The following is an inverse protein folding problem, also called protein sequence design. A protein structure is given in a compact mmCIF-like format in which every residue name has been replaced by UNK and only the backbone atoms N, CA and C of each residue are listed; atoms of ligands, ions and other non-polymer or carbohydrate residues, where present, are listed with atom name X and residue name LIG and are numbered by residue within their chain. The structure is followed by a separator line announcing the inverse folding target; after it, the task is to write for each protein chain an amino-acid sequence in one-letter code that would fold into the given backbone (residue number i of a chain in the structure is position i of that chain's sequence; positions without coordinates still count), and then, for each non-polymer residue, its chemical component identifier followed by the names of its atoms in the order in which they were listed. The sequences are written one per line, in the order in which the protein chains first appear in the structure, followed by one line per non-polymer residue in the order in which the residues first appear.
data_IF_347912179741
#
_entry.id   IF_347912179741
#
_cell.length_a   1.000
_cell.length_b   1.000
_cell.length_c   1.000
_cell.angle_alpha   90.00
_cell.angle_beta   90.00
_cell.angle_gamma   90.00
#
_symmetry.space_group_name_H-M   'P 1'
#
loop_
_entity.id
_entity.type
_entity.pdbx_description
1 polymer ?
#
# COMPACT_ATOMS: atom_id res chain seq x y z
N UNK A 1 6.64 -2.95 -30.99
CA UNK A 1 5.05 -2.41 -31.32
C UNK A 1 5.45 -0.66 -30.54
N UNK A 2 5.73 0.25 -31.33
CA UNK A 2 6.25 1.67 -30.70
C UNK A 2 4.65 2.51 -30.52
N UNK A 3 4.35 2.65 -29.37
CA UNK A 3 3.21 3.03 -29.03
C UNK A 3 3.81 4.90 -29.13
N UNK A 4 2.76 5.47 -29.33
CA UNK A 4 3.30 7.10 -29.32
C UNK A 4 3.10 7.49 -27.72
N UNK A 5 3.66 9.08 -27.69
CA UNK A 5 4.50 9.32 -26.30
C UNK A 5 2.84 9.25 -25.08
N UNK A 6 2.08 9.79 -26.56
CA UNK A 6 0.54 10.06 -25.58
C UNK A 6 0.11 9.15 -24.78
N UNK A 7 -0.21 7.80 -25.73
CA UNK A 7 -0.81 6.46 -25.53
C UNK A 7 0.05 5.72 -24.85
N UNK A 8 0.89 6.16 -24.71
CA UNK A 8 2.12 5.27 -23.53
C UNK A 8 1.93 6.01 -21.72
N UNK A 9 1.21 7.05 -22.07
CA UNK A 9 1.55 8.29 -20.87
C UNK A 9 0.19 7.82 -20.21
N UNK A 10 -0.72 7.85 -20.62
CA UNK A 10 -2.06 7.44 -20.60
C UNK A 10 -2.16 6.25 -20.02
N UNK A 11 -1.75 4.60 -21.14
CA UNK A 11 -1.31 3.21 -20.55
C UNK A 11 -0.95 2.86 -19.25
N UNK A 12 0.22 3.56 -19.27
CA UNK A 12 0.88 3.09 -17.93
C UNK A 12 0.28 4.41 -16.69
N UNK A 13 -0.37 5.14 -16.91
CA UNK A 13 -0.94 6.00 -15.86
C UNK A 13 -2.21 5.19 -15.52
N UNK A 14 -3.32 4.94 -16.41
CA UNK A 14 -4.24 3.86 -15.61
C UNK A 14 -4.12 2.52 -14.92
N UNK A 15 -3.10 2.20 -15.74
CA UNK A 15 -2.69 0.46 -15.55
C UNK A 15 -1.64 0.83 -13.47
N UNK A 16 -1.46 1.87 -13.47
CA UNK A 16 -0.45 1.89 -12.28
C UNK A 16 -1.15 2.29 -11.33
N UNK A 17 -2.38 3.71 -11.75
CA UNK A 17 -3.82 3.64 -10.48
C UNK A 17 -4.85 2.51 -10.20
N UNK A 18 -4.73 1.19 -11.30
CA UNK A 18 -5.74 0.29 -11.47
C UNK A 18 -4.49 -0.90 -10.00
N UNK A 19 -3.33 -0.93 -10.49
CA UNK A 19 -2.38 -1.61 -9.61
C UNK A 19 -2.70 -0.95 -8.17
N UNK A 20 -2.24 0.36 -8.18
CA UNK A 20 -2.30 0.91 -6.37
C UNK A 20 -3.31 0.72 -5.75
N UNK A 21 -4.49 0.73 -6.75
CA UNK A 21 -6.21 0.71 -5.94
C UNK A 21 -6.43 -0.79 -5.88
N UNK A 22 -5.52 -1.55 -6.24
CA UNK A 22 -5.91 -3.34 -6.03
C UNK A 22 -4.94 -3.44 -4.73
N UNK A 23 -3.97 -3.06 -4.55
CA UNK A 23 -2.70 -3.23 -3.78
C UNK A 23 -3.49 -2.43 -2.44
N UNK A 24 -3.99 -1.49 -2.36
CA UNK A 24 -5.23 -0.60 -1.22
C UNK A 24 -6.21 -1.95 -1.00
N UNK A 25 -6.56 -1.99 -1.91
CA UNK A 25 -7.67 -3.07 -1.10
C UNK A 25 -7.25 -4.09 -0.59
N UNK A 26 -6.22 -5.12 -1.33
CA UNK A 26 -5.79 -5.91 -0.86
C UNK A 26 -4.79 -5.66 0.71
N UNK A 27 -4.95 -4.22 0.75
CA UNK A 27 -3.98 -4.43 2.14
C UNK A 27 -5.07 -4.31 3.19
N UNK A 28 -6.39 -3.46 3.10
CA UNK A 28 -7.48 -3.02 4.07
C UNK A 28 -7.79 -4.71 3.84
N UNK A 29 -8.19 -5.58 3.19
CA UNK A 29 -8.17 -6.88 3.48
C UNK A 29 -7.69 -7.76 4.51
N UNK A 30 -6.07 -7.65 4.31
CA UNK A 30 -5.27 -7.99 5.10
C UNK A 30 -5.07 -7.45 6.44
N UNK A 31 -5.75 -6.61 6.93
CA UNK A 31 -5.63 -5.89 8.77
C UNK A 31 -6.76 -6.55 9.42
N UNK A 32 -6.08 -7.78 10.42
CA UNK A 32 -6.25 -8.48 11.11
C UNK A 32 -6.50 -10.10 10.77
N UNK A 33 -5.81 -10.80 9.63
CA UNK A 33 -5.06 -11.74 8.92
C UNK A 33 -4.26 -12.18 9.87
N UNK A 34 -4.14 -13.79 10.30
CA UNK A 34 -2.83 -14.27 10.98
C UNK A 34 -1.84 -14.03 10.02
N UNK A 35 -0.70 -13.91 10.27
CA UNK A 35 0.96 -13.23 9.54
C UNK A 35 0.45 -12.18 8.79
N UNK A 36 -0.60 -10.96 8.76
CA UNK A 36 -0.70 -9.90 8.27
C UNK A 36 0.95 -9.06 8.08
N UNK A 37 1.75 -9.16 8.69
CA UNK A 37 2.95 -9.02 8.74
C UNK A 37 3.71 -9.27 7.69
N UNK A 38 3.55 -10.34 7.26
CA UNK A 38 4.24 -11.05 5.82
C UNK A 38 3.72 -10.14 4.62
N UNK A 39 2.21 -10.34 4.67
CA UNK A 39 1.36 -10.09 3.68
C UNK A 39 1.81 -8.41 3.49
N UNK A 40 1.72 -7.69 4.37
CA UNK A 40 2.02 -6.02 4.36
C UNK A 40 3.54 -5.87 3.54
N UNK A 41 4.43 -7.09 4.18
CA UNK A 41 5.99 -6.71 3.87
C UNK A 41 5.91 -7.41 2.25
N UNK A 42 5.12 -7.99 1.69
CA UNK A 42 5.29 -8.50 0.27
C UNK A 42 4.46 -7.12 -0.50
N UNK A 43 3.38 -6.62 -0.15
CA UNK A 43 2.78 -5.67 -1.08
C UNK A 43 3.89 -4.61 -1.14
N UNK A 44 4.53 -4.05 0.29
CA UNK A 44 5.30 -2.91 -0.22
C UNK A 44 6.63 -3.52 -1.18
N UNK A 45 7.15 -4.79 -1.47
CA UNK A 45 8.06 -4.63 -2.39
C UNK A 45 7.38 -5.28 -3.60
N UNK A 46 6.33 -5.39 -3.46
CA UNK A 46 5.35 -5.51 -4.34
C UNK A 46 5.38 -3.99 -5.47
N UNK A 47 5.13 -3.06 -4.51
CA UNK A 47 5.19 -1.52 -5.00
C UNK A 47 6.53 -1.07 -5.32
N UNK A 48 7.21 -1.29 -4.60
CA UNK A 48 9.10 -1.18 -5.05
C UNK A 48 9.31 -2.22 -6.44
N UNK A 49 8.87 -3.22 -6.36
CA UNK A 49 9.06 -3.97 -8.02
C UNK A 49 8.09 -3.16 -8.70
N UNK A 50 7.21 -2.46 -8.73
CA UNK A 50 6.05 -1.42 -9.74
C UNK A 50 7.26 -0.30 -10.01
N UNK A 51 7.54 0.29 -9.14
CA UNK A 51 8.33 1.43 -9.34
C UNK A 51 9.56 1.08 -9.90
N UNK A 52 10.40 0.15 -9.65
CA UNK A 52 11.26 -0.03 -10.69
C UNK A 52 10.89 -0.50 -11.97
N UNK A 53 9.94 -0.97 -12.33
CA UNK A 53 9.48 -1.72 -13.83
C UNK A 53 8.89 0.15 -14.43
N UNK A 54 8.33 0.80 -13.53
CA UNK A 54 8.19 2.24 -13.96
C UNK A 54 9.14 2.96 -15.00
N UNK A 55 10.20 2.84 -14.28
CA UNK A 55 11.53 3.90 -14.58
C UNK A 55 12.05 3.15 -15.43
N UNK A 56 11.98 1.56 -15.93
CA UNK A 56 12.31 1.31 -16.85
C UNK A 56 11.02 1.36 -18.20
N UNK A 57 9.97 1.51 -18.04
CA UNK A 57 8.66 1.53 -19.32
C UNK A 57 8.49 2.65 -19.36
N UNK A 58 8.10 3.48 -18.75
CA UNK A 58 7.99 4.98 -19.16
C UNK A 58 8.93 5.54 -20.49
N UNK A 59 7.80 6.09 -21.19
CA UNK A 59 8.03 6.59 -22.61
C UNK A 59 9.60 7.94 -22.35
N UNK A 60 10.66 7.79 -23.12
CA UNK A 60 11.56 8.99 -23.27
C UNK A 60 10.78 10.16 -24.09
N UNK A 61 10.43 11.30 -23.60
CA UNK A 61 10.13 12.66 -24.35
C UNK A 61 11.39 13.22 -25.22
N UNK A 62 10.62 13.09 -26.63
CA UNK A 62 11.75 13.96 -27.34
C UNK A 62 11.79 15.71 -27.13
N UNK A 63 11.46 15.91 -26.02
CA UNK A 63 10.62 17.67 -25.95
C UNK A 63 11.04 18.17 -24.24
N UNK A 64 11.36 19.40 -23.93
CA UNK A 64 11.74 19.60 -22.73
C UNK A 64 10.26 19.61 -22.05
N UNK A 65 9.44 19.98 -22.48
CA UNK A 65 7.88 19.64 -21.59
C UNK A 65 7.80 18.53 -21.40
N UNK A 66 7.80 17.45 -22.49
CA UNK A 66 7.80 15.76 -22.13
C UNK A 66 8.14 15.40 -20.81
N UNK A 67 9.67 15.97 -19.94
CA UNK A 67 10.24 15.91 -18.66
C UNK A 67 9.50 16.11 -17.68
N UNK A 68 7.97 16.99 -17.64
CA UNK A 68 7.42 17.25 -16.79
C UNK A 68 6.94 16.28 -16.22
N UNK A 69 5.61 15.85 -17.07
CA UNK A 69 5.12 14.71 -16.38
C UNK A 69 6.05 13.07 -16.21
N UNK A 70 7.13 13.18 -16.54
CA UNK A 70 8.14 11.88 -16.15
C UNK A 70 8.72 12.36 -15.07
N UNK A 71 9.25 13.59 -14.44
CA UNK A 71 9.47 13.75 -13.03
C UNK A 71 8.24 13.77 -12.23
N UNK A 72 7.32 14.38 -13.04
CA UNK A 72 6.04 14.44 -11.81
C UNK A 72 5.56 12.69 -11.47
N UNK A 73 5.39 11.83 -12.52
CA UNK A 73 5.21 10.48 -12.25
C UNK A 73 6.46 9.87 -11.04
N UNK A 74 7.52 10.30 -11.61
CA UNK A 74 8.50 9.49 -10.74
C UNK A 74 8.59 9.85 -9.59
N UNK A 75 7.87 11.30 -8.78
CA UNK A 75 8.28 11.24 -7.36
C UNK A 75 6.59 11.09 -6.89
N UNK A 76 5.66 11.04 -7.82
CA UNK A 76 4.13 10.82 -7.14
C UNK A 76 3.85 9.27 -6.83
N UNK A 77 4.37 9.23 -7.95
CA UNK A 77 4.40 7.18 -7.61
C UNK A 77 4.98 6.69 -6.14
N UNK A 78 6.04 7.49 -5.49
CA UNK A 78 6.59 6.65 -4.73
C UNK A 78 5.77 7.29 -3.30
N UNK A 79 5.48 8.48 -3.58
CA UNK A 79 4.78 9.42 -2.25
C UNK A 79 3.63 8.95 -2.23
N UNK A 80 2.61 8.63 -2.99
CA UNK A 80 1.79 7.65 -2.94
C UNK A 80 1.50 5.80 -2.18
N UNK A 81 2.54 5.22 -2.81
CA UNK A 81 2.94 4.18 -2.75
C UNK A 81 3.47 4.03 -0.90
N UNK A 82 3.82 5.36 -0.78
CA UNK A 82 4.62 5.68 0.87
C UNK A 82 3.97 6.17 1.86
N UNK A 83 2.26 7.07 0.95
CA UNK A 83 1.46 7.48 2.12
C UNK A 83 0.47 6.31 2.18
N UNK A 84 0.03 5.31 1.28
CA UNK A 84 -0.61 4.02 1.51
C UNK A 84 -0.21 3.14 2.16
N UNK A 85 0.93 2.86 2.59
CA UNK A 85 1.48 1.50 3.15
C UNK A 85 1.60 2.57 4.66
N UNK A 86 1.78 4.05 5.06
CA UNK A 86 1.67 4.64 6.11
C UNK A 86 0.49 4.40 6.65
N UNK A 87 -0.56 4.59 5.83
CA UNK A 87 -2.37 5.02 6.20
C UNK A 87 -2.49 3.78 6.58
N UNK A 88 -2.58 2.77 5.59
CA UNK A 88 -2.66 1.34 6.41
C UNK A 88 -2.15 0.88 8.07
N UNK A 89 -0.86 1.42 7.94
CA UNK A 89 0.04 0.65 8.82
C UNK A 89 -0.27 1.63 10.28
N UNK A 90 -0.71 2.35 10.26
CA UNK A 90 -1.56 3.48 11.79
C UNK A 90 -2.89 3.10 11.85
N UNK A 91 -3.69 2.91 10.99
CA UNK A 91 -4.90 1.95 11.04
C UNK A 91 -4.75 0.53 11.87
N UNK A 92 -3.88 -0.36 11.24
CA UNK A 92 -3.75 -1.22 11.76
C UNK A 92 -3.06 -1.06 13.26
N UNK A 93 -2.19 -0.19 13.71
CA UNK A 93 -1.78 -0.08 15.17
C UNK A 93 -3.27 0.36 15.93
N UNK A 94 -4.12 1.01 15.51
CA UNK A 94 -4.92 1.89 16.11
C UNK A 94 -5.92 0.41 16.38
N UNK A 95 -6.22 -0.51 15.13
CA UNK A 95 -6.97 -1.96 15.41
C UNK A 95 -6.14 -2.81 16.52
N UNK A 96 -5.16 -2.66 16.42
CA UNK A 96 -4.44 -3.79 17.49
C UNK A 96 -4.22 -3.39 18.83
N UNK A 97 -4.33 -1.73 19.31
CA UNK A 97 -4.54 -1.02 20.35
C UNK A 97 -5.81 -1.58 20.97
N UNK A 98 -6.62 -1.37 19.93
CA UNK A 98 -8.46 -1.29 20.42
C UNK A 98 -8.73 -2.79 20.53
N UNK A 99 -8.19 -3.57 20.25
CA UNK A 99 -8.12 -5.48 20.79
C UNK A 99 -7.73 -5.57 21.79
N UNK A 100 -6.59 -4.61 22.44
CA UNK A 100 -5.76 -5.46 23.40
C UNK A 100 -6.41 -4.67 24.40
N UNK A 101 -7.17 -3.61 24.68
CA UNK A 101 -7.68 -2.60 25.58
C UNK A 101 -9.00 -3.58 25.88
N UNK A 102 -9.82 -4.43 24.89
CA UNK A 102 -10.91 -4.64 25.28
C UNK A 102 -10.92 -6.41 25.49
N UNK A 103 -9.68 -7.20 25.81
CA UNK A 103 -8.95 -8.71 25.70
C UNK A 103 -8.63 -8.26 27.32
N UNK A 104 -8.49 -7.00 27.64
CA UNK A 104 -7.76 -7.09 29.10
C UNK A 104 -8.73 -6.95 30.21
N UNK A 105 -9.99 -5.91 29.96
CA UNK A 105 -11.14 -6.42 31.05
C UNK A 105 -11.51 -7.88 30.94
N UNK A 106 -11.56 -8.46 30.16
CA UNK A 106 -11.95 -9.39 30.28
C UNK A 106 -11.23 -10.81 30.97
N UNK A 107 -10.27 -10.66 30.58
CA UNK A 107 -9.18 -11.38 32.22
C UNK A 107 -9.20 -11.26 33.36
N UNK A 108 -9.64 -10.01 33.77
CA UNK A 108 -9.71 -10.12 34.97
C UNK A 108 -10.99 -10.27 35.60
N UNK A 109 -11.86 -10.37 34.67
CA UNK A 109 -13.47 -11.12 35.17
C UNK A 109 -13.21 -12.53 35.40
N UNK A 110 -12.53 -13.42 34.25
CA UNK A 110 -12.13 -14.88 34.22
C UNK A 110 -12.10 -15.25 35.84
N UNK A 111 -10.92 -14.42 36.11
CA UNK A 111 -10.00 -14.73 37.63
C UNK A 111 -10.67 -14.67 38.99
N UNK A 112 -11.71 -13.55 39.00
CA UNK A 112 -12.60 -13.50 40.25
C UNK A 112 -13.26 -15.13 40.23
N UNK A 113 -14.12 -15.95 38.99
CA UNK A 113 -14.67 -16.90 39.13
C UNK A 113 -13.75 -18.17 39.88
N UNK A 114 -12.42 -18.13 39.85
CA UNK A 114 -11.85 -19.28 40.37
C UNK A 114 -11.56 -19.26 42.01
N UNK A 115 -11.63 -17.98 42.23
CA UNK A 115 -11.08 -18.08 43.60
C UNK A 115 -12.43 -18.24 44.42
N UNK A 116 -14.05 -18.52 44.50
CA UNK A 116 -14.71 -18.71 45.09
C UNK A 116 -14.84 -20.33 45.39
N UNK A 117 -13.82 -21.06 45.12
CA UNK A 117 -14.35 -22.54 45.13
C UNK A 117 -13.20 -22.76 46.07
#
# INVERSE_FOLDING_TARGET
MTMSFSNALIFNGFNGFAFLSSLYVIMILTIGLPMWKLIYCSTACLGLALLASYVTIFPYPNSYIGYIPLIAFVYAFPSIITIMLFSVFMAFIVDKRGRRLVDFPASCFSSSHELSL
#
